data_IF_411640904732
#
_entry.id   IF_411640904732
#
_cell.length_a   1.000
_cell.length_b   1.000
_cell.length_c   1.000
_cell.angle_alpha   90.00
_cell.angle_beta   90.00
_cell.angle_gamma   90.00
#
_symmetry.space_group_name_H-M   'P 1'
#
loop_
_entity.id
_entity.type
_entity.pdbx_description
1 polymer ?
#
# COMPACT_ATOMS: atom_id res chain seq x y z
N UNK A 1 2.83 19.20 -2.47
CA UNK A 1 2.07 18.83 -1.38
C UNK A 1 1.04 17.72 -2.33
N UNK A 2 1.57 16.38 -2.82
CA UNK A 2 0.71 15.37 -3.30
C UNK A 2 0.48 14.00 -2.10
N UNK A 3 -0.91 13.74 -2.18
CA UNK A 3 -0.55 12.28 -1.57
C UNK A 3 -1.20 11.80 -2.83
N UNK A 4 -0.52 10.53 -2.98
CA UNK A 4 -1.46 9.37 -3.88
C UNK A 4 -1.79 8.17 -3.08
N UNK A 5 -2.74 7.68 -3.37
CA UNK A 5 -3.42 6.43 -2.38
C UNK A 5 -4.13 5.70 -3.73
N UNK A 6 -3.20 4.73 -3.20
CA UNK A 6 -3.74 3.17 -4.28
C UNK A 6 -4.22 2.01 -3.63
N UNK A 7 -6.29 1.82 -4.16
CA UNK A 7 -6.92 1.11 -3.35
C UNK A 7 -7.78 0.22 -3.97
N UNK A 8 -8.31 -0.86 -3.13
CA UNK A 8 -8.92 -2.15 -3.98
C UNK A 8 -7.62 -2.85 -4.65
N UNK A 9 -6.22 -2.72 -4.77
CA UNK A 9 -5.78 -3.61 -5.44
C UNK A 9 -5.03 -4.85 -4.83
N UNK A 10 -4.61 -5.89 -5.38
CA UNK A 10 -3.63 -7.05 -4.91
C UNK A 10 -2.56 -6.29 -4.77
N UNK A 11 -1.91 -6.22 -3.71
CA UNK A 11 -0.36 -5.37 -3.48
C UNK A 11 0.44 -6.43 -2.87
N UNK A 12 1.73 -6.84 -3.81
CA UNK A 12 2.61 -7.91 -3.49
C UNK A 12 3.57 -6.84 -3.00
N UNK A 13 4.18 -7.46 -1.71
CA UNK A 13 5.39 -7.19 -1.00
C UNK A 13 6.94 -7.69 -1.40
N UNK A 14 7.97 -6.88 -1.77
CA UNK A 14 9.02 -7.50 -1.86
C UNK A 14 9.96 -7.14 -0.56
N UNK A 15 9.35 -7.21 0.41
CA UNK A 15 9.67 -6.90 2.13
C UNK A 15 10.41 -8.59 2.03
N UNK A 16 10.64 -8.28 3.39
CA UNK A 16 11.27 -9.82 4.28
C UNK A 16 10.22 -10.62 4.25
N UNK A 17 9.04 -10.22 4.63
CA UNK A 17 7.45 -10.84 4.51
C UNK A 17 6.78 -11.68 3.64
N UNK A 18 7.40 -11.23 2.56
CA UNK A 18 6.68 -11.57 0.70
C UNK A 18 5.33 -11.88 0.71
N UNK A 19 4.73 -10.77 1.01
CA UNK A 19 3.26 -10.77 1.44
C UNK A 19 2.37 -10.16 -0.04
N UNK A 20 1.26 -11.17 -0.18
CA UNK A 20 0.26 -11.13 -0.98
C UNK A 20 -0.92 -10.60 0.23
N UNK A 21 -1.63 -9.00 -0.93
CA UNK A 21 -2.49 -8.88 0.15
C UNK A 21 -3.82 -8.41 -0.55
N UNK A 22 -4.49 -9.08 -0.41
CA UNK A 22 -5.85 -8.59 -1.28
C UNK A 22 -6.45 -8.14 -1.04
N UNK A 23 -7.06 -7.33 -1.86
CA UNK A 23 -7.93 -5.83 -1.66
C UNK A 23 -7.14 -4.87 -0.80
N UNK A 24 -5.71 -5.06 -1.38
CA UNK A 24 -4.63 -4.24 -0.24
C UNK A 24 -4.81 -2.59 -0.99
N UNK A 25 -3.98 -1.45 -0.02
CA UNK A 25 -3.98 -0.62 -0.37
C UNK A 25 -2.44 0.37 -0.35
N UNK A 26 -1.94 1.08 -1.15
CA UNK A 26 -0.81 2.01 -0.19
C UNK A 26 -1.01 3.24 -0.40
N UNK A 27 -0.63 4.26 0.63
CA UNK A 27 -0.12 5.23 1.04
C UNK A 27 1.05 5.66 0.43
N UNK A 28 1.27 6.89 -0.55
CA UNK A 28 2.97 7.95 -1.01
C UNK A 28 2.41 9.05 -0.62
N UNK A 29 3.10 9.49 0.07
CA UNK A 29 3.47 11.19 0.59
C UNK A 29 5.06 11.38 0.21
N UNK A 30 5.36 12.51 -0.53
CA UNK A 30 6.62 12.84 -1.22
C UNK A 30 7.09 12.51 -1.61
N UNK A 31 6.29 11.43 -2.60
CA UNK A 31 7.56 10.08 -3.18
C UNK A 31 7.72 8.74 -2.56
N UNK A 32 7.74 8.94 -1.29
CA UNK A 32 7.82 7.29 -0.43
C UNK A 32 6.30 6.77 0.16
N UNK A 33 6.63 5.74 0.07
CA UNK A 33 5.59 4.92 0.45
C UNK A 33 5.85 4.79 2.02
N UNK A 34 4.52 5.17 2.79
CA UNK A 34 4.47 5.39 4.22
C UNK A 34 3.63 4.12 5.04
N UNK A 35 2.69 3.88 4.14
CA UNK A 35 2.17 2.40 4.71
C UNK A 35 1.79 1.48 4.06
N UNK A 36 1.27 0.41 4.15
CA UNK A 36 0.90 -0.62 3.42
C UNK A 36 -0.24 -1.66 4.09
N UNK A 37 -1.36 -1.82 3.34
CA UNK A 37 -2.05 -2.38 4.57
C UNK A 37 -3.15 -3.07 4.05
N UNK A 38 -4.62 -3.28 4.37
CA UNK A 38 -6.05 -3.49 3.51
C UNK A 38 -6.22 -2.43 3.16
N UNK A 39 -7.52 -2.02 1.99
CA UNK A 39 -7.60 -1.15 1.69
C UNK A 39 -8.93 0.19 2.82
N UNK A 40 -9.43 -0.91 3.58
CA UNK A 40 -9.89 -0.66 5.70
C UNK A 40 -8.93 -0.27 6.14
N UNK A 41 -7.58 -0.50 5.86
CA UNK A 41 -6.65 0.17 7.10
C UNK A 41 -6.27 1.64 6.66
N UNK A 42 -6.48 1.80 5.66
CA UNK A 42 -5.84 3.31 5.09
C UNK A 42 -7.16 4.37 5.02
#
# INVERSE_FOLDING_TARGET
>A
MCKLILINGTVITLDEKNRIIEDGAVLIEEGKIVKIGLSSDL
#
